data_IF_094990424174
#
_entry.id   IF_094990424174
#
_cell.length_a   1.000
_cell.length_b   1.000
_cell.length_c   1.000
_cell.angle_alpha   90.00
_cell.angle_beta   90.00
_cell.angle_gamma   90.00
#
_symmetry.space_group_name_H-M   'P 1'
#
loop_
_entity.id
_entity.type
_entity.pdbx_description
1 polymer ?
#
# COMPACT_ATOMS: atom_id res chain seq x y z
N UNK A 1 -72.17 -6.66 -29.12
CA UNK A 1 -71.55 -5.19 -27.98
C UNK A 1 -70.65 -5.88 -27.50
N UNK A 2 -69.33 -5.76 -28.01
CA UNK A 2 -68.08 -6.22 -27.65
C UNK A 2 -67.10 -5.21 -26.51
N UNK A 3 -67.50 -5.15 -25.10
CA UNK A 3 -66.59 -4.30 -23.99
C UNK A 3 -64.98 -4.58 -24.23
N UNK A 4 -64.42 -3.61 -25.16
CA UNK A 4 -62.80 -3.39 -24.96
C UNK A 4 -62.61 -3.12 -23.24
N UNK A 5 -61.63 -4.36 -22.87
CA UNK A 5 -61.00 -4.06 -21.82
C UNK A 5 -59.35 -4.12 -21.48
N UNK A 6 -59.16 -2.22 -21.25
CA UNK A 6 -58.16 -1.84 -21.86
C UNK A 6 -56.96 -2.03 -20.48
N UNK A 7 -56.33 -3.27 -20.51
CA UNK A 7 -55.09 -3.20 -19.51
C UNK A 7 -54.00 -2.58 -19.45
N UNK A 8 -53.69 -1.62 -18.73
CA UNK A 8 -52.93 -0.14 -18.82
C UNK A 8 -51.97 -0.92 -17.67
N UNK A 9 -50.53 -1.63 -18.51
CA UNK A 9 -49.86 -1.80 -18.05
C UNK A 9 -48.68 -0.79 -17.53
N UNK A 10 -48.55 -0.80 -15.95
CA UNK A 10 -47.49 0.64 -15.53
C UNK A 10 -46.72 -0.17 -15.22
N UNK A 11 -45.46 0.20 -16.42
CA UNK A 11 -44.15 -0.03 -16.57
C UNK A 11 -43.35 0.69 -15.11
N UNK A 12 -43.46 0.35 -13.93
CA UNK A 12 -42.92 0.79 -12.46
C UNK A 12 -41.16 0.45 -13.24
N UNK A 13 -40.65 0.77 -13.36
CA UNK A 13 -39.12 1.17 -13.76
C UNK A 13 -38.21 1.56 -12.62
N UNK A 14 -38.36 0.54 -11.30
CA UNK A 14 -37.46 0.52 -10.44
C UNK A 14 -35.83 0.52 -10.81
N UNK A 15 -35.44 1.93 -11.13
CA UNK A 15 -34.42 2.38 -10.88
C UNK A 15 -33.44 1.89 -9.60
N UNK A 16 -32.77 0.93 -9.94
CA UNK A 16 -31.45 0.25 -8.68
C UNK A 16 -30.72 1.92 -8.87
N UNK A 17 -30.36 2.49 -8.29
CA UNK A 17 -29.39 2.88 -7.74
C UNK A 17 -28.17 2.01 -7.11
N UNK A 18 -27.58 1.84 -7.48
CA UNK A 18 -26.25 0.77 -6.99
C UNK A 18 -25.29 2.22 -6.96
N UNK A 19 -25.85 2.93 -5.61
CA UNK A 19 -25.21 3.32 -4.67
C UNK A 19 -23.45 2.48 -4.42
N UNK A 20 -22.15 2.39 -5.60
CA UNK A 20 -21.41 2.00 -5.92
C UNK A 20 -20.69 2.53 -3.72
N UNK A 21 -20.87 1.77 -2.65
CA UNK A 21 -19.95 1.65 -1.81
C UNK A 21 -18.20 1.42 -1.95
N UNK A 22 -17.55 2.97 -2.29
CA UNK A 22 -16.66 3.05 -2.73
C UNK A 22 -16.18 2.44 -1.02
N UNK A 23 -15.53 1.63 -0.78
CA UNK A 23 -14.62 1.28 0.59
C UNK A 23 -13.43 2.42 0.34
N UNK A 24 -13.75 3.47 0.97
CA UNK A 24 -12.73 4.56 1.74
C UNK A 24 -12.41 4.10 2.78
N UNK A 25 -10.91 3.60 2.60
CA UNK A 25 -9.89 2.52 3.63
C UNK A 25 -9.61 4.05 4.88
N UNK A 26 -9.74 3.78 6.04
CA UNK A 26 -9.26 4.55 7.01
C UNK A 26 -8.20 5.37 6.62
N UNK A 27 -8.13 6.94 7.20
CA UNK A 27 -6.41 7.85 6.20
C UNK A 27 -6.50 8.19 7.57
N UNK A 28 -4.94 8.21 7.58
CA UNK A 28 -4.32 9.27 8.67
C UNK A 28 -3.05 9.88 8.29
N UNK A 29 -3.22 11.14 8.30
CA UNK A 29 -1.68 11.85 8.21
C UNK A 29 -1.02 12.14 9.58
N UNK A 30 0.31 11.97 9.23
CA UNK A 30 1.64 11.71 10.06
C UNK A 30 2.93 12.10 9.66
N UNK A 31 3.76 12.22 10.43
CA UNK A 31 4.84 13.09 10.10
C UNK A 31 5.75 11.76 10.36
N UNK A 32 6.73 11.98 9.39
CA UNK A 32 7.87 10.23 9.19
C UNK A 32 9.12 10.69 10.45
N UNK A 33 9.48 10.20 11.24
CA UNK A 33 10.33 10.29 12.39
C UNK A 33 11.69 9.94 11.63
N UNK A 34 11.58 8.99 11.03
CA UNK A 34 13.47 8.30 10.91
C UNK A 34 12.75 6.70 10.06
N UNK A 35 13.46 6.27 9.02
CA UNK A 35 13.22 4.90 8.24
C UNK A 35 13.86 3.77 9.42
N UNK A 36 13.70 2.93 8.83
CA UNK A 36 14.67 1.74 9.91
C UNK A 36 14.59 0.85 8.93
N UNK A 37 14.40 0.05 7.49
CA UNK A 37 14.59 -0.45 6.54
C UNK A 37 13.69 0.03 5.34
N UNK A 38 14.16 -0.55 4.17
CA UNK A 38 13.61 -0.09 2.58
C UNK A 38 11.95 0.01 2.69
N UNK A 39 11.33 -1.04 3.63
CA UNK A 39 10.21 -0.93 3.86
C UNK A 39 9.26 -0.53 5.25
N UNK A 40 10.13 -0.20 6.10
CA UNK A 40 9.82 0.22 7.47
C UNK A 40 10.57 1.07 8.03
N UNK A 41 9.40 2.31 8.56
CA UNK A 41 10.09 3.36 9.01
C UNK A 41 8.50 3.87 10.51
N UNK A 42 9.04 4.44 11.17
CA UNK A 42 8.44 4.90 12.61
C UNK A 42 8.18 6.62 12.19
N UNK A 43 6.81 7.18 13.25
CA UNK A 43 6.02 8.27 12.94
C UNK A 43 6.03 8.26 14.44
N UNK A 44 5.98 9.92 14.09
CA UNK A 44 5.70 10.72 15.53
C UNK A 44 4.29 10.20 15.69
N UNK A 45 3.93 10.03 16.84
CA UNK A 45 2.55 9.77 17.99
C UNK A 45 2.15 10.14 19.11
N UNK A 46 3.65 11.36 19.84
CA UNK A 46 3.26 11.93 21.21
C UNK A 46 4.22 10.96 21.73
N UNK A 47 4.47 9.92 21.56
CA UNK A 47 5.67 8.63 22.41
C UNK A 47 7.15 9.06 21.66
N UNK A 48 7.90 9.03 23.12
CA UNK A 48 9.42 9.20 22.81
C UNK A 48 9.31 7.96 21.87
N UNK A 49 9.18 6.80 21.60
CA UNK A 49 9.42 5.37 20.99
C UNK A 49 9.15 5.84 19.19
N UNK A 50 7.93 6.85 19.14
CA UNK A 50 7.16 6.34 18.18
C UNK A 50 6.47 5.39 17.58
N UNK A 51 5.49 5.45 16.53
CA UNK A 51 5.02 4.19 16.15
C UNK A 51 5.44 3.60 14.63
N UNK A 52 5.69 2.34 14.17
CA UNK A 52 6.25 1.82 13.21
C UNK A 52 5.03 1.58 12.36
N UNK A 53 5.68 1.88 10.95
CA UNK A 53 4.92 1.43 10.09
C UNK A 53 5.40 0.78 9.32
N UNK A 54 5.06 -0.53 8.28
CA UNK A 54 5.14 -1.61 7.62
C UNK A 54 4.91 -1.29 6.08
N UNK A 55 5.28 -1.12 5.40
CA UNK A 55 4.43 -1.01 3.86
C UNK A 55 3.68 -2.09 3.41
N UNK A 56 2.49 -2.60 3.01
CA UNK A 56 1.53 -3.58 2.90
C UNK A 56 2.14 -3.81 1.11
N UNK A 57 2.12 -4.66 1.24
CA UNK A 57 2.08 -5.19 -0.76
C UNK A 57 3.53 -5.84 -1.01
N UNK A 58 4.51 -4.98 -0.31
CA UNK A 58 5.95 -5.02 -1.09
C UNK A 58 7.09 -5.92 0.33
N UNK A 59 7.90 -6.03 0.24
CA UNK A 59 9.54 -6.62 0.96
C UNK A 59 10.24 -5.96 0.27
N UNK A 60 11.51 -5.28 1.18
CA UNK A 60 12.14 -4.65 0.50
C UNK A 60 13.61 -5.55 1.10
N UNK A 61 14.65 -5.82 0.82
CA UNK A 61 15.94 -6.74 0.84
C UNK A 61 16.33 -5.85 2.59
N UNK A 62 16.94 -7.14 3.53
CA UNK A 62 17.57 -6.28 4.85
C UNK A 62 18.48 -5.71 4.47
N UNK A 63 18.55 -4.60 5.63
CA UNK A 63 19.42 -3.50 5.55
C UNK A 63 20.78 -4.29 6.62
N UNK A 64 20.68 -5.43 7.65
CA UNK A 64 21.16 -5.67 8.62
C UNK A 64 21.43 -7.29 8.92
N UNK A 65 22.38 -7.81 8.94
CA UNK A 65 22.60 -9.26 9.61
C UNK A 65 22.54 -9.10 10.30
N UNK A 66 21.38 -9.96 10.68
CA UNK A 66 20.67 -10.94 11.77
C UNK A 66 20.72 -12.50 11.95
N UNK A 67 20.90 -12.77 12.90
CA UNK A 67 20.50 -14.50 13.10
C UNK A 67 20.12 -15.41 12.34
N UNK A 68 19.38 -14.49 11.64
CA UNK A 68 18.41 -15.21 10.48
C UNK A 68 18.33 -15.32 9.00
N UNK A 69 19.03 -14.23 8.90
CA UNK A 69 18.76 -13.01 7.89
C UNK A 69 19.99 -12.16 7.94
N UNK A 70 20.89 -12.61 6.13
CA UNK A 70 22.51 -11.85 5.59
C UNK A 70 21.71 -10.79 4.95
N UNK A 71 22.44 -10.07 5.20
CA UNK A 71 22.27 -8.54 4.31
C UNK A 71 22.02 -8.65 2.54
N UNK A 72 20.65 -8.32 2.31
CA UNK A 72 19.88 -8.46 1.39
C UNK A 72 21.13 -7.37 0.50
N UNK A 73 21.18 -8.26 -1.09
CA UNK A 73 21.76 -7.48 -2.31
C UNK A 73 20.92 -6.39 -2.39
N UNK A 74 21.01 -4.89 -2.26
CA UNK A 74 20.09 -3.65 -2.38
C UNK A 74 19.40 -3.15 -1.36
N UNK A 75 19.74 -3.96 0.13
CA UNK A 75 19.07 -3.82 1.06
C UNK A 75 19.36 -1.99 1.62
N UNK A 76 20.43 -1.53 1.22
CA UNK A 76 21.11 -0.47 1.79
C UNK A 76 20.42 0.82 0.90
N UNK A 77 20.55 0.44 -0.79
CA UNK A 77 19.99 1.27 -1.68
C UNK A 77 18.30 1.34 -1.48
N UNK A 78 18.05 0.78 -1.40
CA UNK A 78 16.69 0.70 -0.82
C UNK A 78 16.00 1.61 0.50
N UNK A 79 16.74 1.40 1.25
CA UNK A 79 16.95 2.16 2.69
C UNK A 79 16.97 3.52 2.49
N UNK A 80 18.21 3.78 2.20
CA UNK A 80 18.72 5.06 1.82
C UNK A 80 17.42 5.81 0.76
N UNK A 81 17.19 5.81 -0.03
CA UNK A 81 15.89 5.89 -0.84
C UNK A 81 15.00 6.25 -0.39
N UNK A 82 14.21 5.18 0.41
CA UNK A 82 13.25 5.79 1.34
C UNK A 82 13.54 6.69 2.57
N UNK A 83 14.61 6.81 3.05
CA UNK A 83 14.84 7.74 4.29
C UNK A 83 15.28 9.04 3.44
N UNK A 84 15.25 9.42 2.08
CA UNK A 84 15.45 10.41 1.37
C UNK A 84 14.43 10.95 0.78
N UNK A 85 13.35 10.11 0.54
CA UNK A 85 11.70 9.92 0.38
C UNK A 85 10.94 10.81 1.53
N UNK A 86 11.21 10.20 2.75
CA UNK A 86 10.44 10.63 3.87
C UNK A 86 10.79 10.82 5.28
N UNK A 87 11.95 10.94 5.01
CA UNK A 87 12.23 11.37 6.50
C UNK A 87 12.02 12.76 6.84
N UNK A 88 11.27 13.34 7.98
CA UNK A 88 10.82 14.61 8.41
C UNK A 88 9.47 15.15 7.48
N UNK A 89 9.07 14.27 6.25
CA UNK A 89 7.68 14.69 5.65
C UNK A 89 6.79 14.05 5.99
N UNK A 90 5.80 14.88 5.55
CA UNK A 90 3.98 14.39 6.48
C UNK A 90 3.57 13.55 5.06
N UNK A 91 3.00 11.97 5.48
CA UNK A 91 2.83 10.89 4.93
C UNK A 91 1.26 10.46 5.41
N UNK A 92 0.77 10.24 3.99
CA UNK A 92 -1.15 9.77 4.82
C UNK A 92 -0.62 8.07 4.51
N UNK A 93 -1.04 7.79 5.69
CA UNK A 93 -1.51 6.36 5.62
C UNK A 93 -2.98 5.91 5.14
N UNK A 94 -3.02 5.06 4.17
CA UNK A 94 -4.11 4.39 4.09
C UNK A 94 -3.85 2.79 4.34
N UNK A 95 -5.08 2.60 5.60
CA UNK A 95 -5.13 1.12 5.90
C UNK A 95 -6.37 0.09 5.10
N UNK A 96 -6.17 -0.36 5.15
CA UNK A 96 -6.88 -2.30 4.56
C UNK A 96 -7.20 -2.78 5.52
N UNK A 97 -8.25 -4.08 5.34
CA UNK A 97 -8.46 -4.80 6.21
C UNK A 97 -7.78 -4.91 7.24
N UNK A 98 -6.79 -5.15 7.01
CA UNK A 98 -5.69 -6.24 8.55
C UNK A 98 -4.97 -4.70 8.70
N UNK A 99 -4.71 -3.61 10.33
CA UNK A 99 -4.41 -2.48 10.53
C UNK A 99 -2.78 -2.76 10.99
N UNK A 100 -2.70 -3.96 11.50
CA UNK A 100 -1.63 -4.31 12.19
C UNK A 100 -0.90 -5.67 12.03
N UNK A 101 0.35 -6.16 12.10
CA UNK A 101 0.75 -7.44 12.39
C UNK A 101 1.25 -7.73 13.64
N UNK A 102 1.88 -8.96 13.80
CA UNK A 102 1.73 -9.49 15.06
C UNK A 102 3.05 -9.32 15.53
N UNK A 103 4.08 -8.45 15.03
CA UNK A 103 4.76 -7.85 15.97
C UNK A 103 3.97 -6.40 16.40
N UNK A 104 3.04 -5.85 16.03
CA UNK A 104 2.36 -4.17 16.28
C UNK A 104 2.56 -3.26 15.61
N UNK A 105 3.32 -3.64 14.36
CA UNK A 105 3.49 -2.43 13.40
C UNK A 105 2.02 -2.09 12.76
N UNK A 106 2.21 -0.99 12.17
CA UNK A 106 0.97 -0.83 11.48
C UNK A 106 1.49 -0.64 10.30
N UNK A 107 0.26 -1.40 9.44
CA UNK A 107 0.35 -1.93 8.15
C UNK A 107 -0.44 -1.20 6.88
N UNK A 108 0.31 0.02 6.02
CA UNK A 108 -0.38 0.72 5.79
C UNK A 108 0.16 0.75 4.01
N UNK A 109 -0.60 1.57 2.97
CA UNK A 109 -0.38 1.75 2.00
C UNK A 109 0.15 3.01 2.30
N UNK A 110 0.77 4.38 1.61
CA UNK A 110 1.62 5.21 1.93
C UNK A 110 1.76 6.28 0.67
N UNK A 111 1.46 7.15 0.70
CA UNK A 111 1.45 8.37 0.50
C UNK A 111 2.39 9.81 0.39
N UNK A 112 3.33 9.83 -0.43
CA UNK A 112 3.93 11.60 -0.31
C UNK A 112 3.27 11.92 -1.59
N UNK A 113 2.06 13.48 -0.97
CA UNK A 113 1.66 13.62 -1.56
C UNK A 113 0.24 13.13 -2.49
N UNK A 114 0.91 13.56 -3.86
CA UNK A 114 0.35 12.19 -5.06
C UNK A 114 1.14 11.18 -5.46
N UNK A 115 2.31 11.09 -4.52
CA UNK A 115 3.16 10.07 -5.03
C UNK A 115 2.69 8.40 -4.32
N UNK A 116 2.17 7.42 -4.77
CA UNK A 116 2.38 6.54 -3.68
C UNK A 116 3.61 5.47 -3.87
N UNK A 117 4.00 5.53 -2.94
CA UNK A 117 5.23 4.95 -2.13
C UNK A 117 5.29 3.22 -2.53
N UNK A 118 4.83 2.31 -1.91
CA UNK A 118 4.75 1.19 -1.92
C UNK A 118 5.06 1.08 -3.68
N UNK A 119 4.09 1.44 -4.41
CA UNK A 119 4.51 1.22 -5.86
C UNK A 119 5.81 2.26 -6.10
N UNK A 120 6.18 3.32 -6.39
CA UNK A 120 7.94 3.42 -6.84
C UNK A 120 8.72 2.48 -6.22
N UNK A 121 8.43 2.17 -4.67
CA UNK A 121 9.30 1.40 -4.72
C UNK A 121 9.53 -0.32 -5.18
N UNK A 122 8.65 -0.51 -5.65
CA UNK A 122 8.54 -1.71 -6.48
C UNK A 122 9.34 -0.91 -8.37
N UNK A 123 8.16 -0.19 -8.36
CA UNK A 123 8.85 0.20 -9.96
C UNK A 123 10.01 0.37 -10.17
N UNK A 124 10.41 1.15 -9.04
CA UNK A 124 12.52 1.44 -9.23
C UNK A 124 12.83 -0.18 -9.26
N UNK A 125 12.70 -0.44 -8.93
CA UNK A 125 13.46 -1.91 -8.42
C UNK A 125 14.05 -2.31 -6.73
N UNK A 126 13.60 -1.19 -6.13
CA UNK A 126 13.72 -1.30 -4.15
C UNK A 126 12.95 -2.44 -3.79
N UNK A 127 12.23 -2.86 -3.74
CA UNK A 127 10.89 -4.13 -3.03
C UNK A 127 10.71 -4.94 -4.26
N UNK A 128 10.59 -5.97 -3.56
CA UNK A 128 9.86 -6.88 -4.22
C UNK A 128 8.23 -7.10 -4.32
N UNK A 129 7.60 -7.67 -4.85
CA UNK A 129 5.99 -7.96 -4.62
C UNK A 129 5.80 -9.22 -3.37
N UNK A 130 4.83 -8.58 -2.10
CA UNK A 130 5.01 -9.93 -0.60
C UNK A 130 3.45 -9.22 -0.71
N UNK A 131 2.38 -10.11 -0.92
CA UNK A 131 1.25 -9.97 -0.75
C UNK A 131 0.97 -10.62 0.60
N UNK A 132 0.48 -10.17 1.81
CA UNK A 132 0.11 -11.11 2.75
C UNK A 132 -1.59 -10.92 2.90
N UNK A 133 -2.56 -12.37 3.17
CA UNK A 133 -4.21 -11.99 3.05
C UNK A 133 -4.42 -11.16 4.82
N UNK A 134 -5.05 -10.25 5.06
CA UNK A 134 -6.26 -9.97 4.34
C UNK A 134 -5.95 -8.94 3.21
N UNK A 135 -4.60 -8.03 3.45
CA UNK A 135 -4.70 -6.84 2.67
C UNK A 135 -3.60 -7.25 1.00
N UNK A 136 -5.09 -7.06 0.46
CA UNK A 136 -4.57 -7.45 -1.23
C UNK A 136 -5.02 -6.63 -2.12
N UNK A 137 -5.45 -5.34 -1.92
CA UNK A 137 -6.12 -4.27 -2.69
C UNK A 137 -5.25 -3.85 -3.60
N UNK A 138 -3.89 -4.05 -3.49
CA UNK A 138 -2.84 -3.35 -4.81
C UNK A 138 -2.17 -4.43 -5.34
N UNK A 139 -2.57 -6.06 -4.99
CA UNK A 139 -1.90 -7.04 -5.17
C UNK A 139 -1.36 -7.43 -6.61
N UNK A 140 -2.04 -7.58 -7.85
CA UNK A 140 -1.99 -7.50 -8.99
C UNK A 140 -1.45 -6.32 -9.59
N UNK A 141 -1.54 -5.27 -9.09
CA UNK A 141 -0.73 -3.69 -9.22
C UNK A 141 0.27 -3.97 -9.27
N UNK A 142 0.82 -4.65 -7.86
CA UNK A 142 2.97 -4.24 -7.59
C UNK A 142 3.20 -5.54 -8.39
N UNK A 143 2.26 -6.68 -8.48
CA UNK A 143 2.84 -7.71 -10.20
C UNK A 143 2.89 -6.71 -11.03
N UNK A 144 2.36 -6.04 -11.59
CA UNK A 144 2.66 -5.51 -13.35
C UNK A 144 3.70 -4.03 -12.94
N UNK A 145 4.03 -3.94 -11.91
CA UNK A 145 4.89 -2.87 -11.65
C UNK A 145 6.48 -3.47 -11.66
N UNK A 146 6.62 -4.75 -10.50
CA UNK A 146 7.56 -5.40 -10.23
C UNK A 146 8.24 -6.19 -11.64
N UNK A 147 7.06 -6.55 -12.56
CA UNK A 147 7.56 -7.05 -14.13
C UNK A 147 8.22 -5.88 -14.82
N UNK A 148 7.32 -5.19 -14.74
CA UNK A 148 7.86 -4.04 -15.39
C UNK A 148 9.29 -3.29 -14.79
N UNK A 149 9.62 -3.32 -13.65
CA UNK A 149 11.13 -3.31 -13.21
C UNK A 149 11.99 -3.88 -13.50
N UNK A 150 11.67 -5.51 -13.39
CA UNK A 150 12.34 -6.70 -14.06
C UNK A 150 13.06 -6.30 -15.68
N UNK A 151 12.22 -6.22 -16.60
CA UNK A 151 12.45 -5.99 -17.86
C UNK A 151 13.18 -4.94 -18.37
N UNK A 152 13.19 -3.62 -17.36
CA UNK A 152 13.81 -2.37 -17.60
C UNK A 152 15.25 -2.34 -16.93
N UNK A 153 15.40 -3.80 -15.62
CA UNK A 153 16.41 -4.30 -15.55
C UNK A 153 17.14 -2.88 -14.09
N UNK A 154 15.64 -2.57 -13.07
CA UNK A 154 15.62 -1.77 -12.53
C UNK A 154 15.85 -2.00 -11.18
N UNK A 155 17.35 -1.31 -10.69
CA UNK A 155 17.23 -1.65 -9.01
C UNK A 155 18.01 -3.21 -8.49
N UNK A 156 16.80 -3.88 -7.80
CA UNK A 156 17.30 -5.20 -7.62
C UNK A 156 17.56 -6.35 -8.85
N UNK A 157 17.09 -5.81 -10.12
CA UNK A 157 17.20 -6.45 -11.27
C UNK A 157 18.09 -6.42 -12.17
N UNK A 158 19.16 -5.16 -11.73
CA UNK A 158 20.53 -4.95 -12.69
C UNK A 158 20.74 -6.36 -13.05
#
# INVERSE_FOLDING_TARGET
MLKRFNFLVSATIICFLFLGFSYKGEERYVKVRRVIDGDTFVIENGSKKGERVRLIGIDAPETRRTARKEVGYYGVEAKEYLKTMLTGKNVKLVFDVGKKDRYGRLLAYVYLREKFVNAELVEQGYAVTYTLTPNVQYADFFVKLERQARQAKRGLWK
#
